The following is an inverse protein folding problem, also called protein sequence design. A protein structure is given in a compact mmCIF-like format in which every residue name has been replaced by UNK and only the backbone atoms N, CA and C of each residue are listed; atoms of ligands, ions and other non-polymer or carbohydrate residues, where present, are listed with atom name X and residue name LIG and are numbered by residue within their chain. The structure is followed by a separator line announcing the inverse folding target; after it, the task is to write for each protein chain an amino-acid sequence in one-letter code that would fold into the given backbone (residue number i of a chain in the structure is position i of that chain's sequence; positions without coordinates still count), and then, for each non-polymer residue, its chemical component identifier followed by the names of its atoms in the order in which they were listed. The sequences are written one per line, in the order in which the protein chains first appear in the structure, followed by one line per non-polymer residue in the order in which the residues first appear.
data_IF_517495979836
#
_entry.id   IF_517495979836
#
_cell.length_a   1.000
_cell.length_b   1.000
_cell.length_c   1.000
_cell.angle_alpha   90.00
_cell.angle_beta   90.00
_cell.angle_gamma   90.00
#
_symmetry.space_group_name_H-M   'P 1'
#
loop_
_entity.id
_entity.type
_entity.pdbx_description
1 polymer ?
#
# COMPACT_ATOMS: atom_id res chain seq x y z
N UNK A 1 -50.02 31.89 0.51
CA UNK A 1 -48.64 31.84 1.48
C UNK A 1 -47.47 30.51 1.35
N UNK A 2 -46.82 30.27 0.40
CA UNK A 2 -45.56 29.08 0.23
C UNK A 2 -44.70 29.49 0.89
N UNK A 3 -44.88 28.51 1.88
CA UNK A 3 -43.00 28.33 2.29
C UNK A 3 -42.70 27.49 2.19
N UNK A 4 -41.26 27.74 1.11
CA UNK A 4 -40.25 27.11 0.59
C UNK A 4 -39.03 26.83 1.94
N UNK A 5 -39.43 25.38 2.63
CA UNK A 5 -38.31 25.23 2.89
C UNK A 5 -36.63 24.34 2.01
N UNK A 6 -35.91 25.91 3.08
CA UNK A 6 -34.57 25.40 2.49
C UNK A 6 -33.50 24.17 3.14
N UNK A 7 -33.72 23.13 2.16
CA UNK A 7 -32.77 21.92 3.05
C UNK A 7 -31.23 22.72 2.90
N UNK A 8 -30.77 22.76 3.71
CA UNK A 8 -29.52 22.72 4.35
C UNK A 8 -28.70 21.43 3.86
N UNK A 9 -28.20 21.32 2.95
CA UNK A 9 -27.20 20.37 3.06
C UNK A 9 -25.61 20.71 3.35
N UNK A 10 -25.35 20.07 4.51
CA UNK A 10 -23.79 20.07 5.14
C UNK A 10 -23.32 19.36 4.73
N UNK A 11 -22.61 20.12 3.91
CA UNK A 11 -21.48 19.44 3.41
C UNK A 11 -20.11 19.20 4.07
N UNK A 12 -19.76 17.82 4.77
CA UNK A 12 -18.86 17.90 5.73
C UNK A 12 -17.25 18.30 4.99
N UNK A 13 -16.99 19.15 4.59
CA UNK A 13 -16.12 19.92 4.23
C UNK A 13 -14.85 19.34 4.91
N UNK A 14 -13.33 18.41 4.68
CA UNK A 14 -12.81 18.14 5.73
C UNK A 14 -11.91 19.29 6.76
N UNK A 15 -12.03 19.19 7.62
CA UNK A 15 -11.42 20.33 8.43
C UNK A 15 -9.92 20.47 7.55
N UNK A 16 -9.49 21.75 7.31
CA UNK A 16 -8.51 22.15 7.06
C UNK A 16 -7.27 21.62 8.26
N UNK A 17 -6.03 21.32 7.41
CA UNK A 17 -5.04 20.43 8.51
C UNK A 17 -4.48 21.54 9.55
N UNK A 18 -3.94 21.12 10.61
CA UNK A 18 -3.61 22.46 11.69
C UNK A 18 -2.01 22.53 10.91
N UNK A 19 -2.07 23.97 10.39
CA UNK A 19 -0.54 24.09 9.63
C UNK A 19 0.78 23.69 10.78
N UNK A 20 1.18 24.10 11.21
CA UNK A 20 2.26 23.68 11.92
C UNK A 20 2.52 21.73 12.08
N UNK A 21 1.54 21.28 12.23
CA UNK A 21 1.10 19.41 12.33
C UNK A 21 1.65 19.32 10.66
N UNK A 22 0.64 19.70 9.87
CA UNK A 22 0.97 19.49 8.52
C UNK A 22 2.21 19.84 8.09
N UNK A 23 2.57 20.92 8.22
CA UNK A 23 4.34 21.38 7.53
C UNK A 23 5.42 20.23 8.12
N UNK A 24 5.03 19.98 9.50
CA UNK A 24 5.60 18.84 10.03
C UNK A 24 5.71 17.35 9.49
N UNK A 25 4.67 16.96 8.99
CA UNK A 25 4.34 15.67 8.27
C UNK A 25 5.03 15.92 6.76
N UNK A 26 3.88 16.82 6.12
CA UNK A 26 5.43 16.58 4.68
C UNK A 26 6.86 16.77 4.69
N UNK A 27 7.16 17.47 5.80
CA UNK A 27 8.99 17.05 5.75
C UNK A 27 9.08 15.42 5.75
N UNK A 28 8.22 14.81 7.12
CA UNK A 28 8.48 13.09 6.61
C UNK A 28 8.20 12.84 5.57
N UNK A 29 7.30 12.95 4.64
CA UNK A 29 7.74 12.65 3.39
C UNK A 29 7.65 12.83 2.23
N UNK A 30 8.88 14.19 2.59
CA UNK A 30 9.87 14.19 1.40
C UNK A 30 10.83 12.46 1.52
N UNK A 31 11.23 11.44 2.55
CA UNK A 31 12.14 10.80 2.83
C UNK A 31 11.32 9.38 1.76
N UNK A 32 12.15 9.22 0.70
CA UNK A 32 11.77 8.05 -0.12
C UNK A 32 13.00 6.89 -0.09
N UNK A 33 12.69 5.88 -0.49
CA UNK A 33 13.74 4.61 -1.10
C UNK A 33 14.54 5.54 -2.02
N UNK A 34 14.83 6.53 -2.76
CA UNK A 34 15.55 7.54 -3.83
C UNK A 34 16.22 8.56 -2.99
N UNK A 35 15.10 9.09 -1.72
CA UNK A 35 15.89 9.72 -0.73
C UNK A 35 15.82 9.99 0.80
N UNK A 36 16.76 8.35 1.15
CA UNK A 36 16.86 8.31 2.54
C UNK A 36 17.77 9.18 3.23
N UNK A 37 18.55 10.22 2.21
CA UNK A 37 19.07 11.40 3.20
C UNK A 37 19.10 12.67 1.76
N UNK A 38 18.52 13.94 3.11
CA UNK A 38 18.41 14.52 2.22
C UNK A 38 19.23 16.12 2.94
N UNK A 39 19.52 16.75 2.07
CA UNK A 39 20.35 18.56 3.01
C UNK A 39 19.07 19.31 3.01
N UNK A 40 19.42 19.83 3.95
CA UNK A 40 18.26 21.22 4.54
C UNK A 40 18.05 22.10 2.81
N UNK A 41 18.74 22.19 2.20
CA UNK A 41 18.31 22.95 0.83
C UNK A 41 17.25 21.93 0.00
N UNK A 42 17.35 20.45 -0.18
CA UNK A 42 16.30 19.85 -1.04
C UNK A 42 15.43 19.37 -0.01
N UNK A 43 15.20 19.52 1.43
CA UNK A 43 14.13 19.70 1.98
C UNK A 43 13.00 21.25 1.63
N UNK A 44 13.95 22.05 1.43
CA UNK A 44 13.33 23.47 1.75
C UNK A 44 12.89 23.35 0.08
N UNK A 45 13.56 23.02 -0.94
CA UNK A 45 12.68 23.00 -2.48
C UNK A 45 11.60 22.09 -2.41
N UNK A 46 11.46 20.80 -1.63
CA UNK A 46 10.55 19.61 -1.72
C UNK A 46 9.44 20.25 -0.96
N UNK A 47 9.47 21.27 -0.01
CA UNK A 47 8.88 21.42 1.29
C UNK A 47 8.13 22.91 1.14
N UNK A 48 8.47 23.69 -0.04
CA UNK A 48 8.40 24.76 -0.11
C UNK A 48 8.29 25.79 1.07
N UNK A 49 8.87 25.20 2.15
CA UNK A 49 9.24 26.11 3.86
C UNK A 49 10.52 27.14 3.83
N UNK A 50 10.49 27.67 4.08
CA UNK A 50 11.41 28.94 4.37
C UNK A 50 12.57 28.18 5.62
N UNK A 51 13.79 28.64 5.65
CA UNK A 51 15.24 27.53 5.83
C UNK A 51 14.63 27.80 7.57
N UNK A 52 14.19 28.79 8.13
CA UNK A 52 14.06 29.18 9.93
C UNK A 52 12.81 27.85 9.94
N UNK A 53 11.75 27.91 9.35
CA UNK A 53 10.77 27.64 9.68
C UNK A 53 11.41 26.09 9.86
N UNK A 54 12.04 25.50 8.73
CA UNK A 54 12.09 24.04 8.71
C UNK A 54 13.18 23.51 9.34
N UNK A 55 14.10 24.45 9.87
CA UNK A 55 15.50 24.11 11.08
C UNK A 55 14.32 23.68 12.15
N UNK A 56 13.24 24.48 12.69
CA UNK A 56 12.46 24.26 13.49
C UNK A 56 11.88 23.28 13.75
N UNK A 57 11.08 22.91 12.88
CA UNK A 57 10.25 21.33 12.87
C UNK A 57 11.43 19.91 12.63
N UNK A 58 12.74 20.69 11.99
CA UNK A 58 13.56 19.57 12.06
C UNK A 58 14.23 18.93 13.28
N UNK A 59 14.35 20.06 14.04
CA UNK A 59 15.24 20.30 15.47
C UNK A 59 14.03 19.50 16.05
N UNK A 60 13.00 20.01 16.33
CA UNK A 60 11.83 19.07 17.11
C UNK A 60 11.85 17.64 16.74
N UNK A 61 11.83 17.18 15.35
CA UNK A 61 11.92 15.98 14.64
C UNK A 61 12.87 15.07 15.36
N UNK A 62 14.25 15.64 15.54
CA UNK A 62 15.66 15.20 16.00
C UNK A 62 15.18 14.80 17.48
N UNK A 63 14.63 15.85 18.53
CA UNK A 63 14.95 15.72 19.83
C UNK A 63 13.93 14.48 19.88
N UNK A 64 12.82 14.39 19.33
CA UNK A 64 11.84 13.07 19.41
C UNK A 64 12.20 11.94 18.70
N UNK A 65 13.44 12.05 17.72
CA UNK A 65 13.66 10.74 17.38
C UNK A 65 13.35 10.53 16.07
N UNK A 66 12.43 11.07 15.52
CA UNK A 66 12.07 10.85 13.92
C UNK A 66 12.82 11.41 12.91
N UNK A 67 13.78 12.63 13.15
CA UNK A 67 14.78 12.66 11.94
C UNK A 67 16.04 12.09 12.63
N UNK A 68 17.28 11.88 11.92
CA UNK A 68 18.24 12.02 12.71
C UNK A 68 19.00 12.89 11.75
N UNK A 69 20.29 13.37 12.33
CA UNK A 69 21.13 13.68 11.45
C UNK A 69 22.30 13.48 11.61
N UNK A 70 22.88 13.43 10.01
CA UNK A 70 24.57 12.77 10.00
C UNK A 70 25.35 13.47 10.23
N UNK A 71 26.33 12.79 10.27
CA UNK A 71 27.70 14.10 10.22
C UNK A 71 28.25 14.78 9.51
N UNK A 72 27.65 14.06 8.03
CA UNK A 72 27.89 14.88 6.86
C UNK A 72 26.58 16.20 6.95
N UNK A 73 25.84 16.40 7.82
CA UNK A 73 25.12 17.63 7.84
C UNK A 73 23.98 17.30 7.55
N UNK A 74 23.54 15.94 6.83
CA UNK A 74 21.99 15.38 6.01
C UNK A 74 20.72 14.74 7.37
N UNK A 75 20.11 14.88 6.63
CA UNK A 75 18.62 14.61 7.65
C UNK A 75 18.43 13.24 6.63
N UNK A 76 18.00 11.92 8.12
CA UNK A 76 17.54 10.87 7.12
C UNK A 76 16.39 10.39 8.55
N UNK A 77 15.63 9.92 8.05
CA UNK A 77 14.57 9.14 9.14
C UNK A 77 15.28 8.62 10.40
N UNK A 78 14.23 8.57 11.43
CA UNK A 78 14.78 8.62 13.06
C UNK A 78 14.21 6.96 13.94
N UNK A 79 14.76 6.77 14.44
CA UNK A 79 14.46 5.35 14.69
C UNK A 79 13.17 5.23 15.21
N UNK A 80 12.85 6.26 16.40
CA UNK A 80 11.15 6.45 16.31
C UNK A 80 10.00 5.95 14.82
N UNK A 81 10.46 6.34 13.62
CA UNK A 81 9.96 5.70 12.89
C UNK A 81 9.40 4.32 12.81
N UNK A 82 10.93 3.43 12.94
CA UNK A 82 10.75 2.26 13.05
C UNK A 82 10.20 1.77 14.58
N UNK A 83 10.00 2.20 15.42
CA UNK A 83 9.18 1.51 16.70
C UNK A 83 7.83 2.18 16.25
N UNK A 84 7.32 2.91 15.84
CA UNK A 84 5.98 3.27 15.33
C UNK A 84 5.56 2.00 14.31
N UNK A 85 6.39 2.10 13.40
CA UNK A 85 5.68 0.56 12.21
C UNK A 85 6.04 -0.58 12.97
N UNK A 86 6.40 -0.76 13.90
CA UNK A 86 6.78 -1.77 14.38
C UNK A 86 5.47 -2.32 15.51
N UNK A 87 4.66 -0.97 16.10
CA UNK A 87 3.57 -1.17 16.62
C UNK A 87 2.44 -1.12 15.99
N UNK A 88 2.52 -0.78 14.92
CA UNK A 88 1.45 -0.61 13.60
C UNK A 88 1.19 -1.89 13.28
N UNK A 89 2.62 -2.67 12.86
CA UNK A 89 2.61 -3.57 12.20
C UNK A 89 1.79 -4.77 13.72
N UNK A 90 2.14 -4.52 15.30
CA UNK A 90 1.42 -5.17 15.85
C UNK A 90 -0.07 -4.98 16.49
N UNK A 91 -0.41 -4.03 16.40
CA UNK A 91 -2.10 -3.39 16.06
C UNK A 91 -2.98 -4.53 15.21
N UNK A 92 -2.64 -5.55 14.04
CA UNK A 92 -3.34 -6.16 13.45
C UNK A 92 -2.33 -7.66 13.81
N UNK A 93 -3.67 -7.93 14.55
CA UNK A 93 -3.13 -9.97 14.30
C UNK A 93 -3.47 -10.46 12.98
N UNK A 94 -3.49 -9.54 11.64
CA UNK A 94 -3.72 -9.85 10.77
C UNK A 94 -2.01 -10.34 10.38
N UNK A 95 -1.02 -9.49 10.88
CA UNK A 95 0.21 -10.18 10.36
C UNK A 95 0.79 -11.42 10.95
N UNK A 96 0.20 -11.89 11.70
CA UNK A 96 0.73 -13.04 12.58
C UNK A 96 0.05 -14.28 11.71
N UNK A 97 -0.93 -13.85 11.48
CA UNK A 97 -1.71 -14.86 10.57
C UNK A 97 -1.44 -14.89 8.39
N UNK A 98 -1.05 -13.82 8.18
CA UNK A 98 -0.70 -13.20 7.18
C UNK A 98 0.84 -13.60 6.80
N UNK A 99 1.77 -13.65 7.46
CA UNK A 99 3.26 -13.78 7.55
C UNK A 99 3.40 -15.32 6.73
N UNK A 100 2.62 -16.57 7.68
CA UNK A 100 2.99 -17.44 7.69
C UNK A 100 2.44 -18.46 5.86
N UNK A 101 1.24 -17.59 5.12
CA UNK A 101 0.77 -18.05 4.40
C UNK A 101 1.66 -17.34 3.13
N UNK A 102 2.22 -15.92 3.51
CA UNK A 102 2.80 -15.24 2.81
C UNK A 102 4.10 -16.19 1.72
N UNK A 103 4.63 -16.88 3.10
CA UNK A 103 6.13 -17.64 3.12
C UNK A 103 5.69 -19.08 2.18
N UNK A 104 4.44 -19.79 2.70
CA UNK A 104 4.25 -20.79 2.04
C UNK A 104 3.92 -20.75 0.29
N UNK A 105 3.19 -19.24 0.34
CA UNK A 105 2.96 -19.25 -1.31
C UNK A 105 4.35 -18.69 -2.15
N UNK A 106 5.56 -18.27 -1.64
CA UNK A 106 6.78 -17.97 -1.81
C UNK A 106 7.31 -19.02 -1.99
N UNK A 107 7.48 -20.17 -1.10
CA UNK A 107 8.00 -21.22 -1.45
C UNK A 107 7.14 -22.47 -2.23
N UNK A 108 6.73 -22.55 -2.23
CA UNK A 108 5.85 -23.09 -3.37
C UNK A 108 5.66 -22.33 -5.10
N UNK A 109 5.78 -21.00 -5.11
CA UNK A 109 5.67 -20.64 -6.29
C UNK A 109 6.86 -20.34 -6.61
N UNK A 110 8.14 -20.47 -5.93
CA UNK A 110 8.90 -19.79 -6.00
C UNK A 110 9.53 -18.45 -6.63
N UNK A 111 8.36 -17.15 -6.35
CA UNK A 111 8.42 -15.86 -6.46
C UNK A 111 7.79 -15.02 -5.25
N UNK A 112 8.60 -13.59 -5.77
CA UNK A 112 7.81 -13.21 -4.53
C UNK A 112 6.72 -12.53 -3.79
N UNK A 113 6.39 -12.41 -2.71
CA UNK A 113 4.72 -12.46 -2.47
C UNK A 113 5.05 -11.03 -1.45
N UNK A 114 4.03 -10.09 -1.84
CA UNK A 114 3.60 -9.07 -0.95
C UNK A 114 2.07 -8.93 -0.46
N UNK A 115 1.89 -8.17 0.27
CA UNK A 115 0.42 -8.14 0.94
C UNK A 115 -0.13 -6.62 0.56
N UNK A 116 -0.89 -5.90 0.14
CA UNK A 116 -1.16 -4.67 0.19
C UNK A 116 -2.27 -4.33 0.46
N UNK A 117 -2.92 -3.47 1.25
CA UNK A 117 -3.88 -2.47 1.33
C UNK A 117 -4.39 -1.95 0.85
N UNK A 118 -5.42 -1.25 0.76
CA UNK A 118 -5.86 -0.16 0.03
C UNK A 118 -6.17 0.91 0.88
N UNK A 119 -5.43 2.12 1.01
CA UNK A 119 -5.98 3.64 1.69
C UNK A 119 -5.77 4.58 0.92
N UNK A 120 -7.32 5.10 0.72
CA UNK A 120 -7.63 6.10 0.10
C UNK A 120 -7.30 5.98 -1.84
N UNK A 121 -6.56 6.55 -2.34
CA UNK A 121 -6.22 6.16 -3.53
C UNK A 121 -4.88 5.87 -3.70
N UNK A 122 -4.56 5.05 -2.70
CA UNK A 122 -3.02 4.46 -2.81
C UNK A 122 -3.35 3.06 -2.50
N UNK A 123 -2.54 1.96 -2.55
CA UNK A 123 -2.03 0.88 -1.90
C UNK A 123 -0.88 0.89 -1.43
N UNK A 124 -0.83 0.17 -0.57
CA UNK A 124 0.47 0.27 1.16
C UNK A 124 0.87 -1.12 0.94
N UNK A 125 2.07 -1.37 0.63
CA UNK A 125 2.59 -2.95 1.24
C UNK A 125 2.98 -3.14 2.78
N UNK A 126 2.21 -3.98 3.32
CA UNK A 126 2.06 -4.07 5.10
C UNK A 126 3.06 -5.09 4.73
N UNK A 127 2.94 -6.08 4.21
CA UNK A 127 3.69 -7.64 4.76
C UNK A 127 4.49 -7.92 3.30
N UNK A 128 5.82 -8.75 3.17
CA UNK A 128 6.42 -9.19 1.90
C UNK A 128 7.12 -10.54 2.76
N UNK A 129 7.35 -11.44 1.64
CA UNK A 129 8.09 -12.51 1.87
C UNK A 129 9.24 -12.57 0.36
N UNK A 130 10.52 -12.18 0.24
CA UNK A 130 11.16 -12.60 -0.68
C UNK A 130 11.67 -13.81 -1.22
N UNK A 131 12.02 -14.34 -2.44
CA UNK A 131 12.59 -15.30 -3.08
C UNK A 131 14.14 -14.74 -3.05
N UNK A 132 15.04 -15.37 -2.39
CA UNK A 132 16.47 -15.50 -2.03
C UNK A 132 16.63 -15.63 -3.31
N UNK A 133 17.47 -14.99 -4.56
CA UNK A 133 17.63 -14.62 -5.98
C UNK A 133 18.31 -13.14 -6.06
N UNK A 134 19.38 -13.45 -7.40
CA UNK A 134 20.18 -12.19 -6.82
C UNK A 134 19.47 -11.03 -8.50
N UNK A 135 18.33 -11.60 -8.81
CA UNK A 135 17.56 -10.73 -9.44
C UNK A 135 16.07 -10.54 -9.15
N UNK A 136 16.10 -9.65 -8.15
CA UNK A 136 14.12 -9.64 -7.87
C UNK A 136 14.09 -7.97 -7.85
N UNK A 137 12.57 -8.18 -7.87
CA UNK A 137 12.30 -6.91 -7.94
C UNK A 137 11.38 -6.87 -6.65
N UNK A 138 11.98 -5.27 -6.05
CA UNK A 138 11.36 -5.63 -4.58
C UNK A 138 10.60 -3.68 -4.14
N UNK A 139 9.69 -4.17 -3.96
CA UNK A 139 8.77 -3.17 -3.28
C UNK A 139 9.49 -3.11 -1.66
N UNK A 140 9.66 -2.08 -0.97
CA UNK A 140 10.00 -2.71 0.61
C UNK A 140 8.67 -2.33 1.07
N UNK A 141 8.13 -2.84 2.67
CA UNK A 141 7.40 -2.71 3.14
C UNK A 141 7.38 -1.44 4.00
N UNK A 142 5.72 -0.94 3.56
CA UNK A 142 5.08 0.52 3.58
C UNK A 142 5.76 1.57 2.42
N UNK A 143 5.93 0.90 1.13
CA UNK A 143 5.95 1.30 -0.29
C UNK A 143 4.00 1.91 -0.75
N UNK A 144 4.05 3.01 -0.91
CA UNK A 144 2.98 3.40 -1.19
C UNK A 144 2.72 3.91 -2.77
N UNK A 145 1.96 2.95 -3.94
CA UNK A 145 1.65 3.28 -5.11
C UNK A 145 0.16 3.52 -5.43
N UNK A 146 0.04 4.74 -6.23
CA UNK A 146 -0.91 5.18 -6.67
C UNK A 146 -1.94 3.99 -7.01
N UNK A 147 -3.03 3.84 -6.78
CA UNK A 147 -4.05 2.90 -7.47
C UNK A 147 -4.10 2.92 -9.01
N UNK A 148 -4.22 4.23 -9.45
CA UNK A 148 -4.19 4.73 -11.06
C UNK A 148 -3.18 4.37 -11.53
N UNK A 149 -1.98 4.09 -11.07
CA UNK A 149 -0.62 3.11 -11.37
C UNK A 149 -1.10 2.24 -12.63
N UNK A 150 -2.18 1.15 -11.89
CA UNK A 150 -2.27 0.40 -12.17
C UNK A 150 -1.22 -0.96 -11.48
N UNK A 151 -1.40 -1.93 -12.49
CA UNK A 151 -0.38 -3.30 -11.76
C UNK A 151 -2.05 -4.21 -11.04
N UNK A 152 -1.28 -5.91 -11.02
CA UNK A 152 -2.64 -6.67 -10.42
C UNK A 152 -3.01 -6.28 -8.99
N UNK A 153 -2.46 -6.34 -8.00
CA UNK A 153 -3.14 -5.80 -6.42
C UNK A 153 -4.00 -4.20 -6.72
N UNK A 154 -3.28 -3.62 -7.71
CA UNK A 154 -4.20 -2.27 -7.57
C UNK A 154 -6.23 -2.70 -8.48
N UNK A 155 -5.59 -3.44 -9.37
CA UNK A 155 -6.69 -4.02 -9.99
C UNK A 155 -7.71 -4.93 -9.03
N UNK A 156 -7.49 -5.61 -8.27
CA UNK A 156 -8.16 -6.25 -6.97
C UNK A 156 -8.61 -5.62 -6.03
N UNK A 157 -7.85 -4.40 -5.98
CA UNK A 157 -8.29 -3.68 -4.43
C UNK A 157 -9.53 -2.83 -5.25
N UNK A 158 -9.32 -2.10 -6.15
CA UNK A 158 -10.44 -1.75 -7.18
C UNK A 158 -11.81 -2.11 -7.35
N UNK A 159 -11.38 -3.60 -7.94
CA UNK A 159 -12.58 -4.53 -7.71
C UNK A 159 -13.90 -4.57 -6.92
N UNK A 160 -13.02 -4.87 -5.56
CA UNK A 160 -14.18 -4.57 -4.34
C UNK A 160 -14.59 -3.22 -3.41
N UNK A 161 -14.04 -2.60 -4.26
CA UNK A 161 -14.19 -1.07 -3.40
C UNK A 161 -14.33 0.31 -4.60
N UNK A 162 -14.23 0.11 -6.32
CA UNK A 162 -15.13 0.90 -6.91
C UNK A 162 -15.97 0.64 -7.62
N UNK A 163 -16.69 1.74 -8.37
CA UNK A 163 -17.63 1.66 -9.21
C UNK A 163 -17.35 0.21 -10.51
N UNK A 164 -18.38 -0.50 -10.57
CA UNK A 164 -17.96 -1.25 -12.31
C UNK A 164 -17.38 -0.30 -13.26
N UNK A 165 -16.12 -1.83 -13.71
CA UNK A 165 -15.86 -1.40 -15.11
C UNK A 165 -15.41 -2.69 -15.63
N UNK A 166 -14.82 -2.71 -17.26
CA UNK A 166 -14.58 -3.94 -17.80
C UNK A 166 -13.77 -4.92 -16.98
N UNK A 167 -12.07 -4.28 -16.69
CA UNK A 167 -11.10 -3.90 -15.82
C UNK A 167 -11.81 -5.07 -14.74
N UNK A 168 -12.97 -4.44 -13.45
CA UNK A 168 -13.25 -4.97 -12.75
C UNK A 168 -14.21 -5.98 -12.54
N UNK A 169 -15.02 -5.77 -13.78
CA UNK A 169 -15.68 -7.55 -13.46
C UNK A 169 -15.24 -8.46 -13.93
N UNK A 170 -14.12 -8.32 -14.53
CA UNK A 170 -12.91 -9.83 -15.41
C UNK A 170 -12.45 -9.85 -13.94
N UNK A 171 -11.47 -9.72 -12.61
CA UNK A 171 -11.41 -9.50 -11.26
C UNK A 171 -12.30 -10.47 -10.80
N UNK A 172 -13.71 -9.66 -10.78
CA UNK A 172 -14.35 -10.27 -9.99
C UNK A 172 -15.23 -11.63 -10.54
N UNK A 173 -15.51 -12.02 -12.03
CA UNK A 173 -15.67 -13.42 -12.76
C UNK A 173 -14.29 -14.41 -12.20
N UNK A 174 -13.08 -13.48 -12.83
CA UNK A 174 -12.02 -14.93 -12.72
C UNK A 174 -11.34 -15.25 -11.19
N UNK A 175 -11.31 -14.17 -10.20
CA UNK A 175 -11.15 -14.00 -8.74
C UNK A 175 -9.35 -13.67 -8.75
N UNK A 176 -9.26 -13.44 -9.99
CA UNK A 176 -7.61 -12.56 -9.88
C UNK A 176 -7.23 -11.28 -10.88
N UNK A 177 -6.37 -11.02 -10.70
CA UNK A 177 -5.74 -9.89 -12.07
C UNK A 177 -4.51 -10.58 -12.08
N UNK A 178 -4.21 -10.45 -13.61
CA UNK A 178 -2.86 -10.66 -13.76
C UNK A 178 -2.49 -9.57 -15.03
N UNK A 179 -1.56 -9.11 -14.64
CA UNK A 179 -0.92 -7.70 -15.39
C UNK A 179 0.51 -8.24 -15.73
N UNK A 180 1.03 -8.17 -17.10
CA UNK A 180 2.56 -8.09 -17.55
C UNK A 180 2.60 -7.05 -18.64
N UNK A 181 4.10 -6.74 -18.35
CA UNK A 181 4.52 -4.87 -18.85
C UNK A 181 3.88 -3.99 -18.49
N UNK A 182 3.01 -4.32 -17.30
CA UNK A 182 1.69 -2.65 -17.00
C UNK A 182 2.45 -1.41 -16.19
N UNK A 183 3.34 -1.90 -15.12
CA UNK A 183 4.10 -0.69 -14.73
C UNK A 183 5.54 -0.82 -14.72
N UNK A 184 5.87 -1.73 -14.68
CA UNK A 184 6.96 -1.87 -15.67
C UNK A 184 7.66 -2.74 -16.86
N UNK A 185 8.30 -2.85 -17.89
CA UNK A 185 8.20 -3.76 -18.79
C UNK A 185 8.96 -5.12 -18.53
N UNK A 186 9.58 -5.23 -17.46
CA UNK A 186 10.61 -6.54 -16.58
C UNK A 186 9.37 -7.13 -16.10
N UNK A 187 8.26 -6.68 -15.58
CA UNK A 187 7.93 -7.29 -14.65
C UNK A 187 6.12 -7.94 -15.23
N UNK A 188 5.76 -9.15 -14.54
CA UNK A 188 4.35 -9.94 -14.37
C UNK A 188 4.41 -10.21 -13.21
N UNK A 189 2.85 -9.97 -12.98
CA UNK A 189 2.21 -10.00 -11.81
C UNK A 189 0.71 -10.78 -11.56
N UNK A 190 0.85 -11.47 -10.88
CA UNK A 190 -0.82 -11.83 -10.21
C UNK A 190 -1.35 -11.19 -8.81
N UNK A 191 -2.63 -11.49 -8.63
CA UNK A 191 -2.80 -11.04 -7.39
C UNK A 191 -4.41 -11.66 -7.21
N UNK A 192 -4.38 -11.97 -5.91
CA UNK A 192 -5.81 -12.43 -5.16
C UNK A 192 -6.26 -11.92 -4.18
N UNK A 193 -7.33 -11.33 -4.00
CA UNK A 193 -8.17 -10.54 -2.96
C UNK A 193 -7.86 -11.89 -1.62
N UNK A 194 -7.77 -11.36 -0.44
CA UNK A 194 -7.63 -11.66 1.21
C UNK A 194 -8.78 -11.23 1.61
N UNK A 195 -10.09 -11.97 2.09
CA UNK A 195 -10.93 -11.54 2.36
C UNK A 195 -11.15 -12.42 3.83
N UNK A 196 -12.33 -11.19 4.96
CA UNK A 196 -12.41 -12.71 6.23
C UNK A 196 -13.88 -13.45 5.60
N UNK A 197 -14.10 -14.09 6.13
CA UNK A 197 -15.05 -15.49 6.10
C UNK A 197 -16.49 -14.59 5.91
N UNK A 198 -16.58 -13.69 6.45
CA UNK A 198 -17.93 -12.67 6.36
C UNK A 198 -17.62 -11.58 4.75
N UNK A 199 -16.68 -11.72 3.91
CA UNK A 199 -16.51 -11.32 2.81
C UNK A 199 -16.11 -10.16 2.98
N UNK A 200 -15.52 -9.17 3.84
CA UNK A 200 -15.14 -8.20 4.21
C UNK A 200 -13.51 -8.35 3.34
N UNK A 201 -13.33 -7.28 2.41
CA UNK A 201 -11.82 -7.69 1.87
C UNK A 201 -10.84 -6.40 2.87
N UNK A 202 -9.86 -7.59 2.95
CA UNK A 202 -8.91 -7.32 3.77
C UNK A 202 -7.45 -6.30 3.34
N UNK A 203 -7.31 -6.89 1.93
CA UNK A 203 -6.76 -6.39 0.85
C UNK A 203 -6.41 -7.11 -0.26
N UNK A 204 -4.91 -7.68 -1.11
CA UNK A 204 -4.80 -8.28 -1.79
C UNK A 204 -3.35 -9.05 -1.49
N UNK A 205 -2.84 -10.07 -1.96
CA UNK A 205 -1.50 -10.92 -2.26
C UNK A 205 -1.37 -10.83 -3.59
N UNK A 206 -0.16 -10.43 -3.75
CA UNK A 206 0.41 -10.46 -5.16
C UNK A 206 1.62 -11.16 -5.43
N UNK A 207 2.02 -11.62 -6.05
CA UNK A 207 3.13 -12.68 -6.74
C UNK A 207 3.62 -11.76 -7.57
N UNK A 208 4.63 -11.45 -7.83
CA UNK A 208 5.30 -11.02 -9.01
C UNK A 208 6.93 -11.53 -9.21
N UNK A 209 6.78 -11.89 -10.47
CA UNK A 209 7.67 -12.64 -11.62
C UNK A 209 8.68 -11.46 -12.48
N UNK A 210 9.60 -11.89 -12.99
CA UNK A 210 10.33 -11.31 -14.18
C UNK A 210 9.61 -11.91 -15.07
N UNK A 211 9.08 -10.95 -15.84
CA UNK A 211 8.25 -11.06 -17.39
C UNK A 211 8.35 -12.08 -18.50
N UNK A 212 9.79 -12.58 -18.34
CA UNK A 212 9.76 -14.08 -19.40
C UNK A 212 10.28 -15.14 -18.43
N UNK A 213 9.98 -14.90 -17.21
CA UNK A 213 10.17 -16.11 -16.46
C UNK A 213 8.91 -16.98 -16.60
N UNK A 214 7.74 -16.32 -16.49
CA UNK A 214 6.63 -17.06 -16.18
C UNK A 214 5.25 -17.12 -17.21
N UNK A 215 5.20 -18.47 -17.97
CA UNK A 215 4.05 -17.65 -18.83
C UNK A 215 2.39 -17.19 -17.90
N UNK A 216 1.75 -17.39 -18.64
CA UNK A 216 0.19 -16.94 -18.14
C UNK A 216 -0.21 -18.00 -17.38
N UNK A 217 -0.37 -18.96 -17.84
CA UNK A 217 -0.60 -20.51 -17.41
C UNK A 217 -0.41 -20.45 -15.93
N UNK A 218 1.38 -20.81 -15.99
CA UNK A 218 2.30 -20.46 -14.88
C UNK A 218 1.75 -19.47 -13.78
N UNK A 219 1.06 -18.06 -13.81
CA UNK A 219 0.80 -17.18 -12.74
C UNK A 219 -0.54 -17.58 -12.28
N UNK A 220 -1.57 -18.10 -13.51
CA UNK A 220 -2.18 -18.66 -12.81
C UNK A 220 -2.15 -20.15 -11.96
N UNK A 221 -1.58 -20.34 -12.26
CA UNK A 221 -1.48 -21.78 -10.82
C UNK A 221 -0.95 -20.93 -9.79
N UNK A 222 -0.20 -20.25 -10.02
CA UNK A 222 0.61 -19.42 -8.46
C UNK A 222 -0.59 -18.87 -8.28
N UNK A 223 -1.95 -18.38 -8.83
CA UNK A 223 -2.73 -17.81 -7.57
C UNK A 223 -3.30 -18.93 -7.36
N UNK A 224 -3.88 -19.63 -7.95
CA UNK A 224 -4.12 -21.11 -7.33
C UNK A 224 -4.01 -21.78 -6.13
N UNK A 225 -2.57 -21.81 -6.13
CA UNK A 225 -1.86 -22.17 -4.97
C UNK A 225 -2.24 -20.69 -3.81
N UNK A 226 -2.70 -19.77 -3.93
CA UNK A 226 -2.60 -18.50 -2.90
C UNK A 226 -3.69 -18.61 -2.61
N UNK A 227 -4.91 -19.08 -3.84
CA UNK A 227 -6.14 -19.13 -3.01
C UNK A 227 -6.63 -20.82 -2.21
N UNK A 228 -5.40 -21.51 -2.54
CA UNK A 228 -5.56 -22.58 -1.77
C UNK A 228 -5.30 -22.60 -0.13
N UNK A 229 -3.75 -21.70 -0.10
CA UNK A 229 -3.38 -21.50 1.13
C UNK A 229 -4.06 -20.45 1.96
N UNK A 230 -4.78 -19.78 1.24
CA UNK A 230 -5.78 -18.66 1.84
C UNK A 230 -6.85 -19.27 2.83
N UNK A 231 -7.77 -20.29 1.89
CA UNK A 231 -8.45 -21.19 2.21
C UNK A 231 -8.44 -22.03 3.41
N UNK A 232 -7.29 -22.30 3.32
CA UNK A 232 -6.64 -23.50 4.31
C UNK A 232 -6.65 -23.29 5.71
N UNK A 233 -6.46 -21.59 5.78
CA UNK A 233 -5.72 -20.56 7.13
C UNK A 233 -7.08 -19.79 7.15
N UNK A 234 -8.34 -19.99 6.66
CA UNK A 234 -9.37 -19.69 7.11
C UNK A 234 -9.66 -17.71 6.60
N UNK A 235 -9.33 -17.85 5.47
CA UNK A 235 -9.51 -16.31 4.55
C UNK A 235 -10.30 -17.21 3.71
N UNK A 236 -10.91 -16.18 2.78
CA UNK A 236 -11.94 -16.15 1.61
C UNK A 236 -11.16 -15.47 0.70
N UNK A 237 -10.89 -15.74 -0.19
CA UNK A 237 -10.63 -15.26 -1.97
C UNK A 237 -11.59 -14.71 -2.54
N UNK A 238 -12.98 -14.23 -2.48
CA UNK A 238 -14.27 -14.10 -2.73
C UNK A 238 -14.59 -12.72 -1.76
N UNK A 239 -14.34 -12.09 -1.48
CA UNK A 239 -14.94 -10.78 -0.87
C UNK A 239 -16.35 -10.23 -1.59
N UNK A 240 -17.06 -9.91 -0.45
CA UNK A 240 -18.43 -9.29 -1.04
C UNK A 240 -18.01 -7.91 -1.79
N UNK A 241 -18.45 -7.61 -2.93
CA UNK A 241 -18.24 -6.16 -2.95
C UNK A 241 -18.64 -5.02 -2.22
N UNK A 242 -17.93 -4.29 -2.18
CA UNK A 242 -18.67 -2.74 -1.15
C UNK A 242 -19.53 -1.93 -2.43
N UNK A 243 -20.95 -2.23 -2.61
CA UNK A 243 -21.56 -1.20 -3.50
C UNK A 243 -21.30 0.48 -2.58
N UNK A 244 -21.11 1.30 -3.32
CA UNK A 244 -21.22 2.68 -3.07
C UNK A 244 -22.81 3.10 -2.25
N UNK A 245 -23.36 2.93 -1.95
CA UNK A 245 -24.42 3.15 -0.62
C UNK A 245 -24.15 3.31 1.10
N UNK A 246 -23.03 3.27 1.02
CA UNK A 246 -22.85 2.92 2.94
C UNK A 246 -21.77 4.27 3.20
N UNK A 247 -22.19 5.37 2.93
CA UNK A 247 -20.74 5.85 3.14
C UNK A 247 -21.56 6.27 5.10
N UNK A 248 -20.66 5.91 5.37
CA UNK A 248 -20.62 5.70 7.10
C UNK A 248 -19.27 7.74 7.40
#
# INVERSE_FOLDING_TARGET
MKETSKSQKTTNAPTPPIGVLARGLTILECFSEEHLHLELRELAQMTGLDKATLLRLLNTFIEYGYVQRSLDGKYAPGHNLLRLGALYRSTFDLGQRLQPILRTIMLETHESVAFYIREGDMRVCLYRENVSRDVRYVFEVGTRVALADGGSASHVLRAFTDGSSPRTEEVLKDGYAITRAERSPELASISVPVAEPHGRLLGAIQITSILNRQTEAQQIAAAKVAIRTLAENGFDSRPTRITSSATL
#
